data_IF_068605400247
#
_entry.id   IF_068605400247
#
_cell.length_a   1.000
_cell.length_b   1.000
_cell.length_c   1.000
_cell.angle_alpha   90.00
_cell.angle_beta   90.00
_cell.angle_gamma   90.00
#
_symmetry.space_group_name_H-M   'P 1'
#
loop_
_entity.id
_entity.type
_entity.pdbx_description
1 polymer ?
#
# COMPACT_ATOMS: atom_id res chain seq x y z
N UNK A 1 -8.79 -24.46 16.79
CA UNK A 1 -8.97 -23.20 17.81
C UNK A 1 -9.77 -22.12 16.63
N UNK A 2 -11.05 -21.80 17.14
CA UNK A 2 -12.12 -21.31 16.45
C UNK A 2 -11.52 -19.74 15.92
N UNK A 3 -11.49 -19.20 14.67
CA UNK A 3 -10.81 -18.57 14.07
C UNK A 3 -12.01 -17.11 14.24
N UNK A 4 -12.21 -17.02 15.39
CA UNK A 4 -13.30 -15.51 15.56
C UNK A 4 -13.23 -14.41 14.64
N UNK A 5 -12.09 -14.31 13.71
CA UNK A 5 -12.09 -13.20 12.77
C UNK A 5 -12.75 -13.59 11.67
N UNK A 6 -13.61 -14.90 11.34
CA UNK A 6 -14.06 -14.77 10.55
C UNK A 6 -15.81 -14.55 10.76
N UNK A 7 -16.03 -13.81 11.58
CA UNK A 7 -17.47 -13.40 11.88
C UNK A 7 -17.29 -11.85 11.10
N UNK A 8 -18.49 -11.85 9.87
CA UNK A 8 -18.23 -10.55 9.16
C UNK A 8 -18.25 -9.34 9.77
N UNK A 9 -19.20 -9.15 10.85
CA UNK A 9 -19.20 -7.99 11.86
C UNK A 9 -17.68 -7.73 12.50
N UNK A 10 -17.29 -8.82 12.69
CA UNK A 10 -15.42 -8.32 13.32
C UNK A 10 -14.92 -8.02 12.29
N UNK A 11 -14.99 -8.36 11.04
CA UNK A 11 -14.00 -7.66 9.86
C UNK A 11 -14.43 -6.01 9.72
N UNK A 12 -15.48 -5.99 9.97
CA UNK A 12 -15.39 -4.06 10.07
C UNK A 12 -15.48 -3.45 11.70
N UNK A 13 -15.96 -3.92 12.83
CA UNK A 13 -15.45 -3.46 13.89
C UNK A 13 -14.01 -3.41 14.08
N UNK A 14 -13.56 -4.53 14.54
CA UNK A 14 -11.99 -4.40 14.85
C UNK A 14 -11.07 -3.08 14.02
N UNK A 15 -11.48 -3.03 12.42
CA UNK A 15 -10.25 -1.77 12.01
C UNK A 15 -10.99 -0.83 12.76
N UNK A 16 -12.18 -0.64 12.49
CA UNK A 16 -12.73 0.52 13.31
C UNK A 16 -11.70 0.82 15.01
N UNK A 17 -12.18 -0.07 15.83
CA UNK A 17 -11.44 0.25 16.95
C UNK A 17 -10.02 0.22 17.05
N UNK A 18 -9.04 -0.25 15.92
CA UNK A 18 -7.99 -0.18 16.14
C UNK A 18 -7.40 1.26 16.04
N UNK A 19 -8.23 1.76 14.60
CA UNK A 19 -8.31 2.91 13.85
C UNK A 19 -8.64 4.31 15.33
N UNK A 20 -9.43 4.16 15.90
CA UNK A 20 -10.01 4.86 16.88
C UNK A 20 -8.79 5.11 18.25
N UNK A 21 -8.50 3.76 18.85
CA UNK A 21 -7.14 4.06 19.51
C UNK A 21 -6.16 4.33 19.22
N UNK A 22 -5.48 4.35 18.18
CA UNK A 22 -4.69 4.88 17.63
C UNK A 22 -4.59 6.11 17.66
N UNK A 23 -5.38 6.93 16.80
CA UNK A 23 -5.77 8.55 16.53
C UNK A 23 -6.02 9.13 18.22
N UNK A 24 -6.82 8.04 19.44
CA UNK A 24 -6.73 8.42 20.80
C UNK A 24 -5.76 8.60 21.52
N UNK A 25 -4.68 8.05 21.27
CA UNK A 25 -3.13 7.62 21.33
C UNK A 25 -1.86 8.44 20.87
N UNK A 26 -2.53 9.80 19.91
CA UNK A 26 -1.52 10.08 19.25
C UNK A 26 -0.82 9.58 18.05
N UNK A 27 -1.01 8.15 17.47
CA UNK A 27 -0.27 7.03 17.02
C UNK A 27 -1.09 6.95 15.50
N UNK A 28 -1.27 7.82 14.48
CA UNK A 28 -2.09 7.67 13.94
C UNK A 28 -1.13 7.29 12.27
N UNK A 29 -0.11 7.95 12.64
CA UNK A 29 1.24 7.95 11.59
C UNK A 29 1.94 6.87 12.78
N UNK A 30 2.13 5.71 11.19
CA UNK A 30 2.84 4.99 11.59
C UNK A 30 3.72 4.27 10.60
N UNK A 31 5.15 3.17 10.89
CA UNK A 31 5.80 2.45 10.01
C UNK A 31 5.59 1.05 10.40
N UNK A 32 5.15 0.68 8.96
CA UNK A 32 4.34 -1.13 8.76
C UNK A 32 5.09 -1.66 7.99
N UNK A 33 5.27 -2.93 7.97
CA UNK A 33 6.24 -4.29 6.95
C UNK A 33 4.96 -4.20 5.82
N UNK A 34 4.48 -4.39 4.55
CA UNK A 34 4.08 -5.45 3.98
C UNK A 34 4.77 -5.79 2.74
N UNK A 35 4.12 -6.86 2.88
CA UNK A 35 5.25 -7.81 1.57
C UNK A 35 6.90 -7.55 1.73
N UNK A 36 7.38 -7.32 2.49
CA UNK A 36 8.61 -6.95 2.43
C UNK A 36 9.03 -5.14 2.35
N UNK A 37 8.15 -4.61 2.33
CA UNK A 37 8.48 -2.94 1.74
C UNK A 37 7.84 -2.18 3.21
N UNK A 38 8.54 -1.34 3.57
CA UNK A 38 8.05 -0.14 4.80
C UNK A 38 7.12 0.43 3.96
N UNK A 39 5.91 1.04 4.86
CA UNK A 39 5.38 1.92 4.03
C UNK A 39 4.94 3.06 5.67
N UNK A 40 4.59 4.23 5.45
CA UNK A 40 4.53 5.04 6.35
C UNK A 40 2.83 5.19 6.52
N UNK A 41 2.23 4.71 7.26
CA UNK A 41 0.88 4.63 7.06
C UNK A 41 0.36 5.68 8.00
N UNK A 42 -0.78 6.80 7.49
CA UNK A 42 -1.87 7.23 7.92
C UNK A 42 -3.01 6.43 8.26
N UNK A 43 -3.39 6.06 9.40
CA UNK A 43 -4.73 5.45 9.84
C UNK A 43 -6.00 6.49 9.57
N UNK A 44 -5.94 7.55 9.37
CA UNK A 44 -7.24 8.48 9.35
C UNK A 44 -7.48 8.48 7.43
N UNK A 45 -5.87 8.18 6.77
CA UNK A 45 -6.64 8.19 5.53
C UNK A 45 -6.92 6.96 5.06
N UNK A 46 -7.85 7.11 4.01
CA UNK A 46 -9.34 5.50 3.63
C UNK A 46 -8.06 4.97 3.08
N UNK A 47 -7.47 5.73 1.72
CA UNK A 47 -6.05 4.44 1.38
C UNK A 47 -5.67 3.61 2.06
N UNK A 48 -4.61 4.46 2.69
CA UNK A 48 -3.44 4.05 3.81
C UNK A 48 -4.31 2.52 4.29
N UNK A 49 -5.49 2.97 5.10
CA UNK A 49 -6.39 2.43 6.29
C UNK A 49 -6.71 1.01 5.52
N UNK A 50 -7.38 1.13 4.22
CA UNK A 50 -7.64 -0.10 3.32
C UNK A 50 -6.53 -0.98 3.23
N UNK A 51 -5.41 -0.09 2.58
CA UNK A 51 -3.72 -0.94 2.15
C UNK A 51 -3.47 -1.87 3.46
N UNK A 52 -3.29 -1.16 4.93
CA UNK A 52 -2.97 -1.69 5.97
C UNK A 52 -3.86 -2.87 6.37
N UNK A 53 -5.62 -2.60 6.15
CA UNK A 53 -5.99 -3.93 6.98
C UNK A 53 -5.74 -4.79 5.94
N UNK A 54 -6.12 -4.67 4.36
CA UNK A 54 -6.40 -5.69 3.77
C UNK A 54 -5.16 -6.09 3.42
N UNK A 55 -4.10 -5.57 3.55
CA UNK A 55 -2.81 -5.94 2.80
C UNK A 55 -2.61 -6.33 0.64
N UNK A 56 -3.62 -5.88 0.54
CA UNK A 56 -3.56 -5.94 -1.24
C UNK A 56 -4.31 -4.32 -1.31
N UNK A 57 -3.76 -3.73 -2.69
CA UNK A 57 -4.01 -2.40 -3.64
C UNK A 57 -4.02 -3.32 -4.97
N UNK A 58 -5.31 -2.35 -5.64
CA UNK A 58 -5.55 -2.71 -6.94
C UNK A 58 -4.87 -4.27 -7.66
N UNK A 59 -5.51 -5.25 -6.93
CA UNK A 59 -4.64 -6.83 -7.45
C UNK A 59 -5.19 -7.02 -8.68
N UNK A 60 -6.35 -7.19 -9.49
CA UNK A 60 -6.47 -6.66 -11.02
C UNK A 60 -5.12 -6.54 -11.59
N UNK A 61 -4.77 -5.10 -11.68
CA UNK A 61 -3.66 -4.34 -11.95
C UNK A 61 -2.35 -4.69 -11.80
N UNK A 62 -1.96 -5.30 -10.06
CA UNK A 62 -1.21 -6.56 -10.73
C UNK A 62 -1.05 -7.53 -10.70
N UNK A 63 -1.96 -7.95 -11.15
CA UNK A 63 -1.93 -9.16 -11.62
C UNK A 63 -1.79 -8.89 -13.03
N UNK A 64 -2.53 -8.11 -14.24
CA UNK A 64 -2.08 -7.86 -15.39
C UNK A 64 -0.76 -7.45 -15.66
N UNK A 65 -0.11 -6.51 -14.46
CA UNK A 65 1.37 -6.22 -14.80
C UNK A 65 1.79 -7.58 -14.77
N UNK A 66 1.65 -8.75 -14.12
CA UNK A 66 2.58 -9.56 -13.45
C UNK A 66 2.18 -10.61 -14.48
N UNK A 67 1.35 -10.65 -15.42
CA UNK A 67 1.20 -11.58 -16.54
C UNK A 67 1.77 -11.24 -17.57
N UNK A 68 1.91 -9.85 -17.93
CA UNK A 68 2.04 -9.03 -18.70
C UNK A 68 4.04 -9.31 -19.43
N UNK A 69 4.08 -9.62 -20.35
CA UNK A 69 5.17 -9.99 -21.38
C UNK A 69 6.12 -8.79 -21.70
N UNK A 70 5.06 -7.91 -21.55
CA UNK A 70 6.16 -6.17 -22.00
C UNK A 70 7.63 -6.34 -20.41
N UNK A 71 7.07 -6.67 -19.78
CA UNK A 71 7.62 -6.43 -18.73
C UNK A 71 8.91 -7.32 -17.96
N UNK A 72 8.99 -8.60 -19.29
CA UNK A 72 10.00 -9.28 -19.54
C UNK A 72 11.29 -8.28 -19.94
N UNK A 73 11.26 -7.35 -20.61
CA UNK A 73 11.93 -6.59 -21.43
C UNK A 73 12.53 -5.42 -20.74
N UNK A 74 13.52 -4.62 -20.72
CA UNK A 74 13.83 -3.22 -20.21
C UNK A 74 12.83 -2.76 -20.50
N UNK A 75 12.37 -1.71 -18.81
CA UNK A 75 11.42 -1.02 -19.00
C UNK A 75 11.67 0.82 -18.01
N UNK A 76 11.26 1.67 -18.58
CA UNK A 76 11.19 2.79 -17.70
C UNK A 76 9.48 2.76 -16.61
N UNK A 77 9.47 2.96 -15.40
CA UNK A 77 7.81 2.93 -14.89
C UNK A 77 7.48 4.45 -14.69
N UNK A 78 6.71 4.94 -15.22
CA UNK A 78 6.09 6.45 -14.59
C UNK A 78 5.06 5.97 -13.56
N UNK A 79 4.78 7.02 -12.56
CA UNK A 79 4.24 6.63 -12.11
C UNK A 79 3.22 7.66 -11.53
N UNK A 80 2.33 8.39 -11.73
CA UNK A 80 2.06 9.48 -11.81
C UNK A 80 0.64 9.50 -10.33
N UNK A 81 0.62 10.30 -9.52
CA UNK A 81 -0.52 10.39 -7.96
C UNK A 81 0.20 9.04 -7.24
N UNK A 82 1.25 9.21 -7.24
CA UNK A 82 1.75 7.29 -6.55
C UNK A 82 1.63 6.93 -5.22
N UNK A 83 1.32 8.38 -4.49
CA UNK A 83 0.81 8.18 -3.25
C UNK A 83 1.92 7.40 -1.97
N UNK A 84 1.54 6.40 -1.83
CA UNK A 84 2.37 5.75 -0.84
C UNK A 84 3.87 4.81 -1.75
N UNK A 85 3.21 5.14 -3.06
CA UNK A 85 4.41 4.63 -3.71
C UNK A 85 4.17 3.07 -3.95
N UNK A 86 3.37 2.17 -3.83
CA UNK A 86 2.74 1.06 -3.66
C UNK A 86 2.87 0.69 -4.95
N UNK A 87 3.01 1.07 -6.11
CA UNK A 87 3.25 0.61 -7.51
C UNK A 87 4.72 0.80 -7.98
N UNK A 88 5.35 1.82 -7.74
CA UNK A 88 6.73 2.43 -7.71
C UNK A 88 7.41 1.04 -6.97
N UNK A 89 7.11 1.06 -5.52
CA UNK A 89 8.31 0.00 -4.89
C UNK A 89 7.51 -1.68 -5.38
N UNK A 90 6.53 -1.84 -5.43
CA UNK A 90 6.08 -2.95 -5.76
C UNK A 90 7.06 -3.61 -7.02
N UNK A 91 6.62 -2.52 -8.03
CA UNK A 91 7.34 -2.74 -9.05
C UNK A 91 9.19 -2.77 -9.30
N UNK A 92 9.75 -2.38 -8.34
CA UNK A 92 11.23 -2.29 -8.56
C UNK A 92 11.64 -3.33 -7.51
N UNK A 93 10.88 -4.22 -6.32
CA UNK A 93 10.67 -5.21 -5.72
C UNK A 93 11.08 -6.18 -6.73
N UNK A 94 9.79 -6.20 -7.54
CA UNK A 94 9.70 -7.95 -8.28
C UNK A 94 9.74 -7.65 -9.90
N UNK A 95 10.25 -7.19 -9.95
CA UNK A 95 11.16 -6.96 -12.12
C UNK A 95 12.32 -6.14 -12.17
N UNK A 96 13.36 -6.85 -11.83
CA UNK A 96 14.70 -6.82 -12.13
C UNK A 96 14.97 -5.91 -13.85
N UNK A 97 13.94 -6.06 -14.75
CA UNK A 97 14.63 -5.23 -15.65
C UNK A 97 13.67 -4.03 -15.78
N UNK A 98 13.12 -3.49 -14.46
CA UNK A 98 12.73 -2.01 -14.51
C UNK A 98 14.44 -1.42 -14.22
N UNK A 99 14.62 -0.70 -15.16
CA UNK A 99 15.92 0.36 -15.08
C UNK A 99 15.66 1.42 -13.86
N UNK A 100 14.19 1.87 -14.65
CA UNK A 100 14.13 3.54 -13.50
C UNK A 100 12.62 3.19 -13.23
N UNK A 101 12.72 3.89 -12.17
CA UNK A 101 11.01 4.65 -11.63
C UNK A 101 11.23 5.95 -11.68
N UNK A 102 10.10 6.66 -11.84
CA UNK A 102 9.85 8.12 -12.03
C UNK A 102 8.50 8.16 -11.65
N UNK A 103 8.52 8.64 -10.29
CA UNK A 103 7.42 8.89 -9.29
C UNK A 103 7.21 10.13 -8.83
N UNK A 104 5.57 10.67 -9.07
CA UNK A 104 5.26 11.75 -9.13
C UNK A 104 4.29 12.17 -8.16
N UNK A 105 3.87 12.88 -6.50
CA UNK A 105 2.64 13.24 -6.27
C UNK A 105 3.20 14.80 -5.85
N UNK A 106 1.51 14.95 -6.74
CA UNK A 106 1.31 16.43 -6.44
C UNK A 106 1.09 16.83 -5.02
N UNK A 107 0.00 15.63 -4.38
CA UNK A 107 -0.24 16.23 -2.79
C UNK A 107 1.83 16.46 -1.65
N UNK A 108 1.46 17.60 -1.46
CA UNK A 108 2.62 17.94 -1.07
C UNK A 108 3.29 17.34 0.60
N UNK A 109 2.24 17.05 1.08
CA UNK A 109 2.14 16.52 2.97
C UNK A 109 2.33 15.04 2.21
N UNK A 110 1.68 14.13 1.25
CA UNK A 110 2.00 12.87 0.72
C UNK A 110 3.73 12.95 0.19
N UNK A 111 4.00 13.89 -0.50
CA UNK A 111 5.44 13.90 -1.32
C UNK A 111 6.45 13.87 -0.02
N UNK A 112 5.94 14.42 0.90
CA UNK A 112 7.18 14.58 2.13
C UNK A 112 6.67 12.97 2.93
N UNK A 113 6.23 12.46 2.80
CA UNK A 113 6.50 10.84 3.65
C UNK A 113 7.42 10.27 2.88
N UNK A 114 8.34 10.44 1.96
CA UNK A 114 9.55 9.83 1.39
C UNK A 114 10.42 10.75 1.59
#
# INVERSE_FOLDING_TARGET
>A
MMNFLNFPFLKRFVPSLIRRARVFFNKSIFWTEIDGIYYLINIQEKLDREFYFKKKYEENNFNFISNNKFFEKPFLFVDIGSNLGIYSLSILKNFKNCNKVLAFEPTVETYNKF
#
